data_IF_416654292629
#
_entry.id   IF_416654292629
#
_cell.length_a   1.000
_cell.length_b   1.000
_cell.length_c   1.000
_cell.angle_alpha   90.00
_cell.angle_beta   90.00
_cell.angle_gamma   90.00
#
_symmetry.space_group_name_H-M   'P 1'
#
loop_
_entity.id
_entity.type
_entity.pdbx_description
1 polymer ?
#
# COMPACT_ATOMS: atom_id res chain seq x y z
N UNK A 1 -44.17 47.33 -60.79
CA UNK A 1 -43.57 47.93 -59.57
C UNK A 1 -43.29 47.66 -58.57
N UNK A 2 -41.59 46.99 -57.86
CA UNK A 2 -41.26 48.06 -56.82
C UNK A 2 -41.71 48.48 -55.88
N UNK A 3 -41.34 48.38 -54.57
CA UNK A 3 -39.69 48.40 -54.04
C UNK A 3 -39.90 47.43 -53.00
N UNK A 4 -38.29 46.95 -52.31
CA UNK A 4 -37.95 46.64 -51.21
C UNK A 4 -38.09 47.64 -49.80
N UNK A 5 -38.36 47.07 -48.84
CA UNK A 5 -37.47 47.75 -47.55
C UNK A 5 -37.31 46.34 -46.40
N UNK A 6 -35.84 45.55 -46.31
CA UNK A 6 -35.63 45.21 -45.38
C UNK A 6 -35.51 45.79 -43.99
N UNK A 7 -35.62 45.04 -42.81
CA UNK A 7 -34.92 45.34 -41.84
C UNK A 7 -34.49 43.94 -40.82
N UNK A 8 -33.81 43.74 -40.58
CA UNK A 8 -33.05 42.77 -40.43
C UNK A 8 -33.50 42.05 -38.68
N UNK A 9 -33.65 40.74 -38.47
CA UNK A 9 -33.31 39.83 -37.58
C UNK A 9 -32.95 39.67 -35.78
N UNK A 10 -33.08 39.16 -34.58
CA UNK A 10 -32.39 37.65 -34.94
C UNK A 10 -33.54 36.37 -33.95
N UNK A 11 -32.91 34.99 -34.43
CA UNK A 11 -32.52 34.46 -35.00
C UNK A 11 -33.12 32.57 -35.41
N UNK A 12 -32.74 32.27 -35.97
CA UNK A 12 -32.75 30.77 -36.47
C UNK A 12 -33.56 29.80 -35.72
N UNK A 13 -34.31 28.95 -36.28
CA UNK A 13 -34.97 27.82 -35.58
C UNK A 13 -34.76 26.34 -36.56
N UNK A 14 -33.28 26.56 -37.87
CA UNK A 14 -32.71 25.45 -38.03
C UNK A 14 -31.38 24.61 -37.32
N UNK A 15 -30.91 25.95 -36.96
CA UNK A 15 -29.74 25.59 -36.39
C UNK A 15 -29.77 25.16 -34.66
N UNK A 16 -31.05 25.05 -34.39
CA UNK A 16 -30.96 24.50 -33.12
C UNK A 16 -31.54 22.67 -33.36
N UNK A 17 -31.56 22.18 -33.79
CA UNK A 17 -31.92 20.64 -34.68
C UNK A 17 -30.43 20.38 -34.77
N UNK A 18 -29.35 20.85 -35.66
CA UNK A 18 -28.39 20.12 -35.86
C UNK A 18 -27.23 20.81 -34.54
N UNK A 19 -27.57 21.45 -34.10
CA UNK A 19 -27.01 21.53 -32.77
C UNK A 19 -27.22 20.76 -31.23
N UNK A 20 -28.55 20.32 -31.44
CA UNK A 20 -28.77 19.47 -30.89
C UNK A 20 -28.23 17.51 -31.16
N UNK A 21 -27.59 17.69 -32.02
CA UNK A 21 -27.14 16.55 -33.19
C UNK A 21 -26.30 16.22 -32.76
N UNK A 22 -25.19 17.88 -32.68
CA UNK A 22 -23.94 17.99 -31.85
C UNK A 22 -23.74 17.72 -30.70
N UNK A 23 -24.35 18.38 -30.23
CA UNK A 23 -24.74 17.77 -28.59
C UNK A 23 -24.75 16.35 -28.37
N UNK A 24 -25.53 15.55 -29.10
CA UNK A 24 -25.86 14.31 -28.58
C UNK A 24 -24.70 13.59 -29.33
N UNK A 25 -24.00 13.66 -30.74
CA UNK A 25 -23.03 13.39 -30.78
C UNK A 25 -21.72 12.74 -29.68
N UNK A 26 -21.68 14.33 -28.96
CA UNK A 26 -20.94 14.93 -27.72
C UNK A 26 -21.19 13.66 -26.76
N UNK A 27 -22.40 13.64 -26.73
CA UNK A 27 -22.62 12.47 -25.62
C UNK A 27 -22.23 10.96 -25.85
N UNK A 28 -22.45 10.70 -27.26
CA UNK A 28 -22.20 9.21 -27.23
C UNK A 28 -20.31 9.04 -27.58
N UNK A 29 -19.62 10.07 -27.21
CA UNK A 29 -18.15 10.71 -27.40
C UNK A 29 -17.95 10.27 -25.85
N UNK A 30 -18.96 11.13 -24.79
CA UNK A 30 -19.09 10.76 -23.14
C UNK A 30 -19.49 9.28 -22.63
N UNK A 31 -19.77 8.52 -23.36
CA UNK A 31 -19.92 7.37 -23.19
C UNK A 31 -19.38 6.05 -23.42
N UNK A 32 -18.05 6.80 -24.64
CA UNK A 32 -17.27 5.75 -25.28
C UNK A 32 -15.75 5.19 -25.26
N UNK A 33 -16.00 4.96 -23.51
CA UNK A 33 -14.85 3.97 -23.00
C UNK A 33 -15.13 2.90 -22.04
N UNK A 34 -16.07 4.00 -21.19
CA UNK A 34 -17.04 3.33 -19.94
C UNK A 34 -17.75 4.24 -18.93
N UNK A 35 -19.29 3.68 -19.19
CA UNK A 35 -20.44 4.23 -18.15
C UNK A 35 -19.73 5.27 -16.78
N UNK A 36 -20.24 5.32 -16.14
CA UNK A 36 -19.92 5.87 -14.41
C UNK A 36 -19.95 4.63 -13.66
N UNK A 37 -21.06 3.87 -13.92
CA UNK A 37 -20.65 2.66 -13.17
C UNK A 37 -19.97 1.02 -13.44
N UNK A 38 -19.89 1.38 -14.67
CA UNK A 38 -18.77 0.58 -15.53
C UNK A 38 -17.39 1.20 -14.73
N UNK A 39 -16.56 2.31 -14.80
CA UNK A 39 -15.67 2.78 -14.11
C UNK A 39 -15.54 2.57 -13.07
N UNK A 40 -16.77 2.57 -12.13
CA UNK A 40 -16.46 2.29 -10.60
C UNK A 40 -16.38 0.53 -10.39
N UNK A 41 -17.25 -0.41 -11.07
CA UNK A 41 -17.23 -1.54 -11.40
C UNK A 41 -15.01 -2.15 -11.42
N UNK A 42 -15.10 -1.22 -12.49
CA UNK A 42 -13.21 -1.52 -13.07
C UNK A 42 -12.22 -1.30 -11.94
N UNK A 43 -12.58 -0.06 -10.80
CA UNK A 43 -12.02 -0.14 -10.02
C UNK A 43 -12.25 -0.45 -8.80
N UNK A 44 -12.94 -1.21 -8.71
CA UNK A 44 -14.05 -2.07 -7.58
C UNK A 44 -14.19 -3.58 -7.58
N UNK A 45 -13.27 -3.83 -8.63
CA UNK A 45 -13.91 -5.21 -8.87
C UNK A 45 -12.80 -6.35 -8.28
N UNK A 46 -13.40 -7.42 -7.80
CA UNK A 46 -12.22 -8.46 -6.84
C UNK A 46 -11.22 -8.69 -7.86
N UNK A 47 -10.01 -8.30 -7.17
CA UNK A 47 -8.51 -8.45 -7.67
C UNK A 47 -8.16 -6.87 -7.84
N UNK A 48 -9.15 -6.06 -7.91
CA UNK A 48 -8.38 -4.86 -8.32
C UNK A 48 -7.16 -4.03 -7.79
N UNK A 49 -6.71 -4.97 -6.38
CA UNK A 49 -5.52 -4.21 -5.38
C UNK A 49 -4.59 -4.42 -6.06
N UNK A 50 -4.37 -4.99 -6.61
CA UNK A 50 -3.20 -5.06 -7.40
C UNK A 50 -3.07 -3.97 -8.94
N UNK A 51 -4.21 -4.39 -9.55
CA UNK A 51 -3.83 -3.26 -10.74
C UNK A 51 -4.11 -1.73 -10.31
N UNK A 52 -4.82 -1.54 -8.81
CA UNK A 52 -4.55 -0.15 -8.76
C UNK A 52 -3.57 0.45 -8.44
N UNK A 53 -2.69 -0.42 -8.06
CA UNK A 53 -1.02 -0.33 -7.83
C UNK A 53 -0.50 0.46 -8.86
N UNK A 54 -1.11 0.64 -9.96
CA UNK A 54 -0.05 1.16 -11.30
C UNK A 54 -0.95 2.44 -11.65
N UNK A 55 -0.59 3.81 -11.91
CA UNK A 55 -1.29 4.81 -11.61
C UNK A 55 -1.11 4.90 -13.13
N UNK A 56 -0.68 4.40 -13.77
CA UNK A 56 -0.83 4.80 -15.36
C UNK A 56 -2.37 4.29 -15.61
N UNK A 57 -2.85 2.80 -15.20
CA UNK A 57 -3.44 2.20 -15.66
C UNK A 57 -4.86 2.58 -15.18
N UNK A 58 -4.63 2.58 -13.86
CA UNK A 58 -6.35 3.44 -13.08
C UNK A 58 -6.30 4.77 -13.87
N UNK A 59 -5.60 5.86 -14.48
CA UNK A 59 -5.80 6.94 -15.09
C UNK A 59 -6.20 6.80 -16.78
N UNK A 60 -5.66 5.30 -17.30
CA UNK A 60 -6.11 4.73 -19.03
C UNK A 60 -5.40 5.78 -19.62
N UNK A 61 -3.60 5.55 -19.50
CA UNK A 61 -3.03 7.06 -20.01
C UNK A 61 -1.52 5.89 -20.44
N UNK A 62 -0.84 6.35 -21.34
CA UNK A 62 0.50 5.43 -21.59
C UNK A 62 1.35 6.16 -20.81
N UNK A 63 2.44 5.27 -20.31
CA UNK A 63 3.14 5.93 -19.34
C UNK A 63 4.44 7.29 -19.70
N UNK A 64 4.16 7.59 -21.29
CA UNK A 64 4.95 8.28 -21.72
C UNK A 64 4.06 9.87 -21.79
N UNK A 65 2.91 9.76 -21.55
CA UNK A 65 2.40 10.64 -21.09
C UNK A 65 2.82 11.89 -20.51
N UNK A 66 2.18 13.05 -20.96
CA UNK A 66 2.86 14.48 -20.50
C UNK A 66 2.44 14.91 -19.09
N UNK A 67 2.47 15.51 -18.35
CA UNK A 67 1.55 15.93 -16.83
C UNK A 67 0.11 16.40 -17.51
N UNK A 68 0.12 17.64 -18.49
CA UNK A 68 -1.07 17.72 -18.71
C UNK A 68 -1.88 16.98 -19.04
N UNK A 69 -1.76 15.59 -20.04
CA UNK A 69 -2.43 14.62 -20.56
C UNK A 69 -3.30 13.99 -19.15
N UNK A 70 -2.21 14.08 -18.53
CA UNK A 70 -2.63 12.96 -17.48
C UNK A 70 -3.30 13.54 -16.42
N UNK A 71 -3.56 14.90 -16.21
CA UNK A 71 -4.65 16.33 -15.74
C UNK A 71 -5.64 16.37 -16.03
N UNK A 72 -5.67 16.53 -17.45
CA UNK A 72 -7.11 16.12 -18.29
C UNK A 72 -7.73 14.74 -18.25
N UNK A 73 -6.79 13.82 -17.86
CA UNK A 73 -7.66 12.52 -17.95
C UNK A 73 -8.01 12.30 -16.19
N UNK A 74 -7.51 12.98 -15.39
CA UNK A 74 -7.63 12.82 -13.53
C UNK A 74 -9.23 13.54 -13.71
N UNK A 75 -9.17 15.28 -14.57
CA UNK A 75 -10.55 15.48 -14.73
C UNK A 75 -11.57 14.94 -15.17
N UNK A 76 -11.16 14.54 -15.90
CA UNK A 76 -12.29 13.51 -17.34
C UNK A 76 -12.88 11.97 -16.00
N UNK A 77 -11.77 11.63 -15.45
CA UNK A 77 -12.34 9.80 -14.76
C UNK A 77 -13.07 10.70 -13.10
N UNK A 78 -12.54 11.55 -12.55
CA UNK A 78 -12.57 12.39 -11.09
C UNK A 78 -14.43 12.61 -11.37
N UNK A 79 -14.53 12.90 -12.84
CA UNK A 79 -16.33 13.42 -12.95
C UNK A 79 -17.17 12.33 -13.27
N UNK A 80 -16.54 11.36 -13.57
CA UNK A 80 -17.34 10.41 -13.79
C UNK A 80 -17.78 9.28 -12.77
N UNK A 81 -16.41 9.21 -11.52
CA UNK A 81 -16.85 8.43 -10.73
C UNK A 81 -17.22 9.47 -9.13
N UNK A 82 -17.46 10.69 -9.19
CA UNK A 82 -17.75 11.52 -8.30
C UNK A 82 -18.58 10.62 -7.59
N UNK A 83 -18.57 11.18 -6.01
CA UNK A 83 -20.37 10.72 -5.09
C UNK A 83 -21.64 11.69 -5.56
N UNK A 84 -21.15 12.76 -5.81
CA UNK A 84 -22.41 13.24 -6.10
C UNK A 84 -23.75 13.10 -7.40
N UNK A 85 -22.36 13.15 -8.33
CA UNK A 85 -23.02 12.38 -9.98
C UNK A 85 -23.40 11.06 -9.52
N UNK A 86 -22.76 9.96 -8.79
CA UNK A 86 -23.33 9.04 -8.57
C UNK A 86 -23.99 8.47 -6.98
N UNK A 87 -25.08 8.98 -6.82
CA UNK A 87 -26.20 8.98 -5.45
C UNK A 87 -26.49 7.71 -5.18
N UNK A 88 -27.11 6.79 -6.35
CA UNK A 88 -27.31 5.60 -5.86
C UNK A 88 -26.00 4.95 -5.38
N UNK A 89 -25.40 4.95 -5.40
CA UNK A 89 -24.14 4.27 -5.41
C UNK A 89 -22.48 5.12 -4.33
N UNK A 90 -23.18 6.19 -3.64
CA UNK A 90 -21.85 7.07 -2.86
C UNK A 90 -21.26 6.20 -2.65
N UNK A 91 -20.76 5.37 -1.76
CA UNK A 91 -19.78 4.67 -1.18
C UNK A 91 -19.02 4.47 -2.40
N UNK A 92 -19.42 3.42 -2.59
CA UNK A 92 -18.35 2.70 -4.02
C UNK A 92 -17.85 4.03 -5.28
N UNK A 93 -18.54 5.47 -5.38
CA UNK A 93 -18.24 6.16 -6.22
C UNK A 93 -17.03 6.70 -4.98
N UNK A 94 -17.19 7.52 -3.89
CA UNK A 94 -16.40 7.95 -2.66
C UNK A 94 -15.03 6.45 -2.98
N UNK A 95 -14.98 5.75 -2.87
CA UNK A 95 -13.97 4.53 -3.22
C UNK A 95 -13.11 4.44 -4.14
N UNK A 96 -14.24 4.62 -5.60
CA UNK A 96 -13.49 4.80 -6.74
C UNK A 96 -12.57 6.08 -6.74
N UNK A 97 -13.16 7.08 -6.57
CA UNK A 97 -12.58 8.27 -6.73
C UNK A 97 -11.27 8.81 -5.97
N UNK A 98 -10.98 7.71 -4.62
CA UNK A 98 -10.13 8.30 -4.06
C UNK A 98 -9.12 7.27 -4.39
N UNK A 99 -9.28 6.12 -5.52
CA UNK A 99 -8.04 5.37 -6.19
C UNK A 99 -7.74 6.50 -7.45
N UNK A 100 -8.67 6.87 -8.07
CA UNK A 100 -8.26 7.82 -9.19
C UNK A 100 -7.75 9.00 -8.87
N UNK A 101 -7.75 9.97 -6.95
CA UNK A 101 -6.91 10.93 -7.31
C UNK A 101 -6.00 10.34 -6.45
N UNK A 102 -5.52 9.30 -5.56
CA UNK A 102 -4.57 8.56 -5.34
C UNK A 102 -3.53 8.25 -6.69
N UNK A 103 -3.74 7.59 -7.85
CA UNK A 103 -3.35 8.08 -8.78
C UNK A 103 -2.77 8.69 -9.63
N UNK A 104 -3.48 10.41 -9.42
CA UNK A 104 -2.92 11.49 -10.30
C UNK A 104 -1.78 11.68 -8.95
N UNK A 105 -2.36 12.22 -7.45
CA UNK A 105 -1.15 12.86 -6.53
C UNK A 105 0.60 11.85 -6.53
N UNK A 106 -0.07 10.43 -7.05
CA UNK A 106 1.47 9.45 -7.48
C UNK A 106 2.34 10.53 -8.41
N UNK A 107 1.59 10.69 -9.82
CA UNK A 107 1.61 11.28 -10.89
C UNK A 107 2.14 12.62 -11.11
N UNK A 108 1.15 13.46 -10.23
CA UNK A 108 1.39 14.79 -9.94
C UNK A 108 3.45 15.19 -9.06
N UNK A 109 3.38 14.31 -8.47
CA UNK A 109 4.63 14.54 -7.62
C UNK A 109 5.81 14.15 -8.87
N UNK A 110 6.88 14.62 -9.03
CA UNK A 110 7.85 14.05 -9.97
C UNK A 110 8.40 13.05 -9.44
N UNK A 111 8.90 13.20 -8.13
CA UNK A 111 9.77 12.03 -7.51
C UNK A 111 8.93 10.61 -7.30
N UNK A 112 7.68 10.37 -7.08
CA UNK A 112 7.04 9.81 -7.22
C UNK A 112 6.73 9.11 -8.56
N UNK A 113 6.50 9.63 -9.46
CA UNK A 113 6.02 9.92 -11.24
C UNK A 113 7.43 9.00 -11.55
N UNK A 114 8.86 9.58 -11.24
CA UNK A 114 9.70 9.54 -11.59
C UNK A 114 10.00 7.44 -10.95
N UNK A 115 9.73 6.86 -10.06
CA UNK A 115 9.95 5.42 -9.34
C UNK A 115 8.75 4.89 -10.32
N UNK A 116 7.75 5.36 -10.48
CA UNK A 116 6.52 4.92 -11.43
C UNK A 116 6.97 4.03 -13.02
N UNK A 117 8.07 5.59 -13.37
CA UNK A 117 8.36 5.28 -14.35
C UNK A 117 9.54 4.38 -14.89
N UNK A 118 10.48 4.48 -13.76
CA UNK A 118 11.43 3.08 -13.53
C UNK A 118 10.81 2.10 -13.79
N UNK A 119 10.17 1.69 -12.78
CA UNK A 119 9.56 0.12 -12.79
C UNK A 119 8.98 0.15 -14.26
N UNK A 120 8.17 0.71 -14.65
CA UNK A 120 7.95 0.61 -16.21
C UNK A 120 8.74 0.24 -17.20
N UNK A 121 10.06 1.24 -16.85
CA UNK A 121 11.53 0.48 -17.80
C UNK A 121 11.96 -0.42 -17.93
N UNK A 122 11.82 -1.18 -16.08
CA UNK A 122 12.49 -2.30 -16.13
C UNK A 122 11.70 -3.66 -16.35
N UNK A 123 10.37 -2.97 -16.03
CA UNK A 123 9.45 -4.20 -16.95
C UNK A 123 9.71 -3.89 -18.42
N UNK A 124 10.05 -2.75 -19.09
CA UNK A 124 10.53 -3.24 -21.11
C UNK A 124 11.55 -4.31 -20.96
N UNK A 125 12.15 -3.82 -20.09
CA UNK A 125 14.38 -4.30 -20.38
C UNK A 125 13.90 -6.24 -19.85
N UNK A 126 12.88 -6.36 -18.60
CA UNK A 126 12.72 -7.60 -18.33
C UNK A 126 12.54 -8.34 -19.56
N UNK A 127 11.37 -7.68 -20.14
CA UNK A 127 9.96 -7.92 -21.18
C UNK A 127 11.10 -8.46 -22.60
N UNK A 128 11.98 -7.50 -23.03
CA UNK A 128 12.98 -7.76 -24.14
C UNK A 128 13.98 -8.82 -23.61
N UNK A 129 14.71 -8.75 -22.63
CA UNK A 129 15.50 -10.06 -22.18
C UNK A 129 15.24 -11.42 -22.41
N UNK A 130 13.53 -11.40 -21.72
CA UNK A 130 12.60 -12.79 -21.77
C UNK A 130 12.97 -13.17 -23.45
N UNK A 131 12.30 -12.12 -24.30
CA UNK A 131 11.95 -12.24 -25.82
C UNK A 131 13.47 -12.71 -26.24
N UNK A 132 14.50 -12.40 -26.00
CA UNK A 132 15.75 -12.32 -26.71
C UNK A 132 16.15 -13.54 -26.05
N UNK A 133 15.89 -14.11 -25.01
CA UNK A 133 15.91 -15.67 -24.40
C UNK A 133 15.28 -16.96 -25.32
N UNK A 134 13.85 -16.36 -25.50
CA UNK A 134 13.25 -17.52 -26.45
C UNK A 134 13.53 -17.43 -27.63
N UNK A 135 14.21 -15.97 -28.40
CA UNK A 135 15.09 -16.09 -29.81
C UNK A 135 16.57 -17.30 -29.36
N UNK A 136 16.71 -17.11 -29.18
CA UNK A 136 18.32 -17.88 -28.70
C UNK A 136 18.00 -19.57 -28.60
N UNK A 137 16.97 -19.59 -27.56
CA UNK A 137 16.15 -20.82 -27.79
C UNK A 137 15.98 -21.66 -28.93
N UNK A 138 15.14 -20.67 -29.47
CA UNK A 138 14.45 -21.39 -30.82
C UNK A 138 15.60 -21.66 -31.77
N UNK A 139 16.53 -20.71 -32.08
CA UNK A 139 18.09 -21.11 -32.82
C UNK A 139 19.29 -22.42 -32.18
N UNK A 140 18.71 -22.40 -30.78
CA UNK A 140 19.55 -24.05 -30.50
C UNK A 140 18.49 -24.94 -31.17
N UNK A 141 17.57 -24.80 -31.07
CA UNK A 141 16.19 -25.76 -31.16
C UNK A 141 16.07 -26.07 -33.07
N UNK A 142 16.89 -25.07 -34.07
CA UNK A 142 17.09 -24.98 -35.13
C UNK A 142 15.65 -24.69 -35.96
N UNK A 143 14.56 -23.68 -35.23
CA UNK A 143 13.81 -23.28 -35.42
C UNK A 143 13.71 -22.05 -34.77
N UNK A 144 14.91 -21.34 -35.93
CA UNK A 144 15.31 -19.82 -35.96
C UNK A 144 14.08 -18.75 -36.89
N UNK A 145 13.68 -19.81 -37.74
CA UNK A 145 12.14 -19.61 -38.64
C UNK A 145 10.96 -18.86 -38.19
N UNK A 146 10.58 -20.07 -36.76
CA UNK A 146 9.31 -19.39 -36.21
C UNK A 146 9.17 -18.66 -35.48
N UNK A 147 8.09 -17.56 -35.62
CA UNK A 147 7.62 -16.25 -35.18
C UNK A 147 6.99 -16.61 -33.83
N UNK A 148 7.55 -15.76 -32.87
CA UNK A 148 7.34 -15.43 -31.41
C UNK A 148 5.92 -14.84 -31.47
N UNK A 149 4.90 -15.11 -30.59
CA UNK A 149 3.91 -14.42 -29.91
C UNK A 149 3.80 -12.97 -30.11
N UNK A 150 5.22 -12.30 -29.27
CA UNK A 150 5.42 -11.12 -29.21
C UNK A 150 6.26 -10.23 -29.85
N UNK A 151 6.50 -10.67 -31.13
CA UNK A 151 6.76 -10.08 -32.09
C UNK A 151 5.90 -9.19 -33.15
N UNK A 152 4.50 -9.67 -32.56
CA UNK A 152 3.31 -8.52 -32.49
C UNK A 152 3.51 -7.13 -32.18
N UNK A 153 3.25 -6.01 -32.39
CA UNK A 153 2.88 -4.83 -31.32
C UNK A 153 2.33 -5.00 -29.91
N UNK A 154 1.11 -5.64 -30.70
CA UNK A 154 0.00 -5.83 -29.46
C UNK A 154 0.44 -6.70 -28.60
N UNK A 155 0.84 -7.80 -28.99
CA UNK A 155 1.68 -8.97 -27.79
C UNK A 155 2.80 -8.32 -27.04
N UNK A 156 3.73 -7.88 -27.88
CA UNK A 156 4.89 -7.05 -26.85
C UNK A 156 4.20 -5.89 -26.31
N UNK A 157 3.43 -5.11 -26.21
CA UNK A 157 2.70 -4.26 -25.42
C UNK A 157 1.90 -4.63 -24.09
N UNK A 158 1.04 -5.79 -24.63
CA UNK A 158 0.59 -6.74 -23.37
C UNK A 158 1.54 -7.46 -22.52
N UNK A 159 2.53 -7.87 -23.08
CA UNK A 159 3.86 -8.60 -22.40
C UNK A 159 4.21 -7.68 -21.30
N UNK A 160 4.84 -6.34 -21.58
CA UNK A 160 5.32 -5.22 -20.72
C UNK A 160 4.14 -5.06 -19.78
N UNK A 161 2.50 -4.80 -20.34
CA UNK A 161 1.96 -4.81 -19.46
C UNK A 161 1.58 -5.71 -18.01
N UNK A 162 1.76 -6.88 -18.60
CA UNK A 162 1.56 -8.56 -17.56
C UNK A 162 3.00 -7.77 -16.51
N UNK A 163 3.93 -7.70 -16.73
CA UNK A 163 5.58 -7.40 -16.36
C UNK A 163 5.29 -6.56 -15.10
N UNK A 164 4.97 -5.17 -15.96
CA UNK A 164 4.35 -4.26 -15.10
C UNK A 164 3.80 -4.19 -14.25
N UNK A 165 2.64 -4.65 -13.98
CA UNK A 165 1.72 -5.41 -13.18
C UNK A 165 2.33 -6.20 -11.94
N UNK A 166 3.30 -6.65 -12.25
CA UNK A 166 3.94 -7.81 -11.53
C UNK A 166 5.17 -7.46 -10.97
N UNK A 167 5.63 -6.46 -11.29
CA UNK A 167 6.55 -5.19 -10.54
C UNK A 167 5.69 -4.46 -9.64
N UNK A 168 4.77 -3.95 -9.81
CA UNK A 168 4.16 -3.16 -9.09
C UNK A 168 3.60 -3.82 -7.52
N UNK A 169 3.25 -4.96 -8.20
CA UNK A 169 2.50 -5.75 -6.85
C UNK A 169 3.64 -6.22 -6.14
N UNK A 170 4.88 -6.50 -6.51
CA UNK A 170 6.37 -7.29 -5.95
C UNK A 170 6.89 -5.74 -5.20
N UNK A 171 6.79 -4.88 -5.41
CA UNK A 171 7.25 -3.47 -4.82
C UNK A 171 6.45 -3.17 -3.23
N UNK A 172 4.77 -4.06 -3.63
CA UNK A 172 3.81 -3.08 -2.45
C UNK A 172 3.91 -4.26 -1.79
N UNK A 173 3.99 -5.66 -2.07
CA UNK A 173 4.17 -6.49 -1.07
C UNK A 173 5.68 -6.31 -0.49
N UNK A 174 6.34 -5.81 -1.07
CA UNK A 174 8.19 -5.89 -0.33
C UNK A 174 7.75 -4.67 0.69
N UNK A 175 7.07 -3.42 0.41
CA UNK A 175 6.80 -2.46 1.34
C UNK A 175 5.91 -2.75 2.43
N UNK A 176 4.63 -3.57 2.32
CA UNK A 176 4.39 -4.16 3.54
C UNK A 176 4.99 -5.30 4.69
N UNK A 177 5.99 -6.02 3.80
CA UNK A 177 6.94 -6.68 4.69
C UNK A 177 7.91 -5.91 5.47
N UNK A 178 7.84 -4.64 4.65
CA UNK A 178 9.10 -3.75 5.72
C UNK A 178 8.04 -2.93 6.88
N UNK A 179 7.02 -2.93 6.65
CA UNK A 179 5.94 -1.85 7.19
C UNK A 179 5.67 -2.77 8.34
N UNK A 180 5.59 -4.51 8.29
CA UNK A 180 5.38 -5.02 9.28
C UNK A 180 6.42 -5.38 10.04
N UNK A 181 7.73 -5.33 9.75
CA UNK A 181 8.89 -5.56 10.57
C UNK A 181 9.18 -4.97 11.43
N UNK A 182 9.18 -3.49 10.96
CA UNK A 182 9.32 -2.21 11.92
C UNK A 182 8.16 -2.41 12.80
N UNK A 183 6.78 -2.53 12.61
CA UNK A 183 5.86 -2.43 13.68
C UNK A 183 6.09 -3.12 14.57
N UNK A 184 6.81 -4.87 14.34
CA UNK A 184 7.31 -5.78 15.18
C UNK A 184 8.66 -5.23 16.15
N UNK A 185 9.34 -4.59 15.21
CA UNK A 185 10.54 -3.82 16.18
C UNK A 185 9.84 -3.35 16.91
N UNK A 186 9.49 -2.07 16.80
CA UNK A 186 8.90 -1.13 17.12
C UNK A 186 8.14 -1.67 18.63
N UNK A 187 6.88 -2.71 18.28
CA UNK A 187 6.47 -2.93 19.74
C UNK A 187 7.29 -3.88 20.67
N UNK A 188 8.36 -5.10 20.12
CA UNK A 188 9.39 -5.16 20.99
C UNK A 188 10.52 -4.37 21.59
N UNK A 189 10.52 -3.39 21.21
CA UNK A 189 11.22 -1.88 22.10
C UNK A 189 10.42 -1.95 23.14
N UNK A 190 9.13 -1.47 22.70
CA UNK A 190 8.25 -1.18 24.02
C UNK A 190 7.44 -2.29 24.74
N UNK A 191 7.89 -3.27 24.30
CA UNK A 191 7.79 -4.35 25.34
C UNK A 191 8.93 -4.36 26.13
N UNK A 192 10.57 -4.59 25.48
CA UNK A 192 11.55 -4.67 26.67
C UNK A 192 11.82 -3.08 27.54
N UNK A 193 11.04 -1.94 26.89
CA UNK A 193 11.26 -0.66 27.76
C UNK A 193 10.01 -1.36 29.06
N UNK A 194 9.12 -2.02 28.67
CA UNK A 194 7.97 -1.89 29.96
C UNK A 194 9.07 -3.28 30.90
N UNK A 195 9.38 -4.28 30.35
CA UNK A 195 9.79 -5.39 31.02
C UNK A 195 11.00 -4.53 32.35
N UNK A 196 11.89 -3.85 31.72
CA UNK A 196 13.11 -3.14 32.43
C UNK A 196 12.50 -2.33 33.32
N UNK A 197 11.66 -1.56 32.98
CA UNK A 197 10.34 -0.70 33.87
C UNK A 197 10.09 -1.53 35.33
N UNK A 198 9.24 -2.87 34.89
CA UNK A 198 8.70 -3.65 35.99
C UNK A 198 10.24 -4.23 36.07
N UNK A 199 11.34 -4.58 36.02
CA UNK A 199 12.13 -5.34 36.55
C UNK A 199 13.40 -3.86 37.81
N UNK A 200 13.31 -3.38 37.06
CA UNK A 200 13.76 -1.99 37.80
C UNK A 200 12.88 -1.75 39.04
N UNK A 201 11.53 -1.94 39.18
CA UNK A 201 10.28 -1.53 40.34
C UNK A 201 10.38 -2.51 40.89
N UNK A 202 10.47 -3.91 40.61
CA UNK A 202 10.85 -5.22 41.53
C UNK A 202 12.13 -5.17 42.52
N UNK A 203 13.22 -5.11 41.63
CA UNK A 203 14.65 -4.96 42.39
C UNK A 203 14.46 -3.72 43.47
N UNK A 204 14.04 -2.58 42.92
CA UNK A 204 13.82 -1.42 44.09
C UNK A 204 12.87 -1.48 45.06
N UNK A 205 11.49 -2.41 45.06
CA UNK A 205 10.93 -2.66 45.96
C UNK A 205 11.26 -3.89 46.66
N UNK A 206 12.42 -5.05 46.06
CA UNK A 206 13.32 -5.79 46.78
C UNK A 206 14.14 -5.29 47.56
N UNK A 207 14.54 -4.45 46.93
CA UNK A 207 15.57 -3.73 48.03
C UNK A 207 15.43 -3.08 49.00
N UNK A 208 14.16 -2.52 49.07
CA UNK A 208 13.34 -1.99 50.07
C UNK A 208 12.93 -2.77 51.19
N UNK A 209 12.26 -3.86 50.61
CA UNK A 209 12.32 -4.76 51.97
C UNK A 209 13.48 -5.77 52.08
N UNK A 210 14.59 -6.09 51.25
CA UNK A 210 15.27 -6.51 52.29
C UNK A 210 16.34 -5.49 53.36
N UNK A 211 16.20 -4.08 53.20
CA UNK A 211 16.37 -3.22 53.93
C UNK A 211 15.94 -2.99 54.96
N UNK A 212 14.72 -2.91 55.27
CA UNK A 212 13.53 -3.06 55.95
C UNK A 212 13.66 -4.48 57.21
N UNK A 213 13.84 -5.21 56.44
CA UNK A 213 13.95 -7.15 57.10
C UNK A 213 15.65 -6.82 57.97
N UNK A 214 16.68 -5.90 57.66
CA UNK A 214 17.45 -6.24 57.74
C UNK A 214 18.15 -6.15 59.19
N UNK A 215 17.59 -5.25 59.99
CA UNK A 215 17.29 -5.09 61.90
C UNK A 215 16.74 -6.61 62.02
N UNK A 216 15.80 -7.53 62.07
CA UNK A 216 15.51 -8.17 62.13
C UNK A 216 15.93 -9.86 61.79
N UNK A 217 17.22 -9.74 60.20
CA UNK A 217 17.83 -10.10 59.89
C UNK A 217 19.20 -10.27 61.26
N UNK A 218 19.79 -9.64 61.55
CA UNK A 218 21.09 -8.97 62.34
C UNK A 218 20.22 -9.81 63.74
N UNK A 219 19.47 -9.35 64.07
CA UNK A 219 19.00 -9.67 65.50
C UNK A 219 19.15 -11.13 65.33
N UNK A 220 18.35 -11.78 64.35
CA UNK A 220 18.82 -13.37 64.23
C UNK A 220 19.77 -13.85 64.25
N UNK A 221 20.68 -13.17 63.47
CA UNK A 221 21.80 -13.84 63.65
C UNK A 221 22.50 -13.70 64.74
N UNK A 222 22.50 -12.88 65.69
CA UNK A 222 22.77 -12.23 67.38
C UNK A 222 22.32 -13.64 67.68
N UNK A 223 21.39 -13.77 68.10
CA UNK A 223 20.64 -14.62 68.76
C UNK A 223 20.88 -16.36 68.64
N UNK A 224 21.21 -16.63 67.14
CA UNK A 224 21.98 -17.95 66.37
C UNK A 224 23.05 -17.73 66.82
N UNK A 225 24.32 -17.11 66.95
CA UNK A 225 25.48 -16.81 67.74
C UNK A 225 25.68 -17.19 69.39
N UNK A 226 24.64 -16.29 69.71
CA UNK A 226 24.17 -16.55 71.44
C UNK A 226 23.88 -17.87 71.75
N UNK A 227 23.97 -18.73 70.95
CA UNK A 227 23.26 -20.22 71.34
C UNK A 227 21.77 -20.40 71.65
N UNK A 228 20.98 -19.60 71.34
CA UNK A 228 19.71 -19.51 72.27
C UNK A 228 18.50 -20.66 70.93
N UNK A 229 18.29 -21.55 71.19
CA UNK A 229 17.52 -22.61 70.94
C UNK A 229 15.83 -21.84 71.34
N UNK A 230 15.14 -21.40 70.43
CA UNK A 230 13.72 -21.30 70.67
C UNK A 230 12.99 -22.48 70.53
N UNK A 231 12.78 -23.30 71.94
CA UNK A 231 12.01 -24.02 72.10
C UNK A 231 10.60 -23.83 71.14
N UNK A 232 9.82 -25.22 70.40
CA UNK A 232 9.06 -25.34 69.13
C UNK A 232 7.56 -24.78 69.51
N UNK A 233 7.16 -23.75 68.17
CA UNK A 233 5.71 -23.56 67.90
C UNK A 233 5.60 -24.00 66.62
N UNK A 234 5.12 -25.43 66.23
CA UNK A 234 4.58 -25.95 65.01
C UNK A 234 3.57 -24.88 63.97
N UNK A 235 4.68 -23.96 63.02
CA UNK A 235 3.29 -23.44 62.04
C UNK A 235 4.17 -23.48 60.70
N UNK A 236 3.24 -23.63 59.96
CA UNK A 236 3.32 -24.04 58.88
C UNK A 236 4.42 -23.56 57.62
N UNK A 237 4.94 -24.59 56.97
CA UNK A 237 6.00 -24.61 55.73
C UNK A 237 5.22 -22.98 54.92
N UNK A 238 5.43 -21.57 55.04
CA UNK A 238 5.53 -21.09 53.97
C UNK A 238 7.01 -21.09 52.90
N UNK A 239 6.14 -21.67 51.66
CA UNK A 239 6.81 -21.55 50.69
C UNK A 239 7.53 -20.52 50.13
N UNK A 240 8.46 -19.67 50.15
CA UNK A 240 8.80 -18.54 49.88
C UNK A 240 10.50 -17.84 50.26
N UNK A 241 11.14 -18.59 50.87
CA UNK A 241 12.61 -18.33 50.92
C UNK A 241 13.41 -18.66 49.20
N UNK A 242 13.35 -17.26 48.71
CA UNK A 242 14.30 -17.37 47.59
C UNK A 242 15.55 -17.58 47.70
N UNK A 243 16.47 -18.65 47.91
CA UNK A 243 17.67 -19.00 47.84
C UNK A 243 18.26 -18.37 46.79
N UNK A 244 19.68 -17.24 46.74
CA UNK A 244 20.12 -16.83 45.83
C UNK A 244 20.76 -17.73 44.96
N UNK A 245 21.00 -17.82 43.79
CA UNK A 245 21.40 -18.67 43.10
C UNK A 245 23.13 -18.93 43.73
N UNK A 246 23.56 -20.18 43.48
CA UNK A 246 25.12 -20.10 44.04
C UNK A 246 26.13 -20.22 43.26
N UNK A 247 26.96 -19.19 43.00
CA UNK A 247 27.73 -18.81 42.08
C UNK A 247 28.73 -20.39 42.16
N UNK A 248 28.58 -20.81 40.75
CA UNK A 248 30.04 -22.28 40.73
C UNK A 248 31.22 -20.85 39.76
N UNK A 249 32.64 -21.53 40.72
CA UNK A 249 33.47 -20.88 39.78
C UNK A 249 33.68 -21.82 38.71
N UNK A 250 33.89 -21.69 37.38
CA UNK A 250 34.42 -22.61 36.44
C UNK A 250 35.61 -23.30 37.27
N UNK A 251 35.54 -24.39 36.90
CA UNK A 251 36.42 -25.55 36.72
C UNK A 251 37.13 -25.49 35.69
N UNK A 252 38.66 -25.22 35.90
CA UNK A 252 39.80 -25.22 34.74
C UNK A 252 40.20 -26.58 34.46
#
# INVERSE_FOLDING_TARGET
MSTFANTDLPGTSKDNFDDFYIEVKEIEKRDSVLTPIQQIDRLLRPGSTYFNLNPFEVLQIEPEATIEQIKKRYRQLSILVHPDKNQDNKERAQKAFDIVNRAWKTLENETARKKCLDVYEEAKERTDYMITEKRKKLKKENKSFEKIPEDDPAKYKHAIYVMAMKLFADMERRRQQLDQRDQEERKRKREAEIEEEEKRKAEKEWQKNFEESRQSRVNSWHDFQAGKTTKSKKQKRMHGMMVPPKFKPESR
#
